data_IF_944015594268
#
_entry.id   IF_944015594268
#
_cell.length_a   1.000
_cell.length_b   1.000
_cell.length_c   1.000
_cell.angle_alpha   90.00
_cell.angle_beta   90.00
_cell.angle_gamma   90.00
#
_symmetry.space_group_name_H-M   'P 1'
#
loop_
_entity.id
_entity.type
_entity.pdbx_description
1 polymer ?
#
# COMPACT_ATOMS: atom_id res chain seq x y z
N UNK A 1 8.54 -33.71 -14.63
CA UNK A 1 8.05 -32.97 -14.27
C UNK A 1 8.41 -31.32 -14.15
N UNK A 2 8.53 -30.59 -14.58
CA UNK A 2 8.58 -29.02 -14.04
C UNK A 2 7.09 -27.97 -13.47
N UNK A 3 6.91 -28.01 -12.59
CA UNK A 3 6.01 -26.84 -11.68
C UNK A 3 7.07 -25.62 -11.82
N UNK A 4 8.14 -24.97 -12.78
CA UNK A 4 8.69 -23.71 -12.15
C UNK A 4 8.10 -22.89 -13.14
N UNK A 5 7.12 -21.45 -12.84
CA UNK A 5 6.98 -20.67 -13.27
C UNK A 5 4.94 -20.03 -13.44
N UNK A 6 4.81 -19.73 -11.96
CA UNK A 6 3.35 -19.05 -12.36
C UNK A 6 3.97 -18.12 -12.25
N UNK A 7 3.79 -17.48 -13.13
CA UNK A 7 3.47 -15.99 -13.17
C UNK A 7 2.32 -15.40 -12.54
N UNK A 8 2.52 -14.63 -11.66
CA UNK A 8 1.55 -13.88 -11.03
C UNK A 8 0.52 -13.53 -12.34
N UNK A 9 -0.65 -13.72 -12.11
CA UNK A 9 -1.94 -13.25 -12.91
C UNK A 9 -1.96 -12.06 -12.49
N UNK A 10 -1.42 -11.04 -13.25
CA UNK A 10 -1.42 -9.40 -12.71
C UNK A 10 -3.78 -9.45 -12.92
N UNK A 11 -4.14 -8.60 -12.44
CA UNK A 11 -5.21 -7.98 -12.87
C UNK A 11 -5.28 -8.42 -14.50
N UNK A 12 -6.46 -9.01 -14.94
CA UNK A 12 -6.86 -8.83 -16.41
C UNK A 12 -6.84 -7.78 -17.17
N UNK A 13 -6.45 -7.59 -18.27
CA UNK A 13 -6.40 -5.86 -19.01
C UNK A 13 -7.55 -4.88 -18.87
N UNK A 14 -8.54 -5.82 -19.01
CA UNK A 14 -9.70 -5.33 -19.36
C UNK A 14 -10.70 -5.14 -17.68
N UNK A 15 -10.47 -5.69 -16.51
CA UNK A 15 -10.25 -5.21 -15.74
C UNK A 15 -9.92 -4.42 -14.51
N UNK A 16 -8.65 -3.89 -15.45
CA UNK A 16 -7.63 -3.11 -14.81
C UNK A 16 -7.91 -1.90 -15.38
N UNK A 17 -8.61 -2.00 -16.99
CA UNK A 17 -8.77 -0.59 -17.66
C UNK A 17 -10.07 -0.47 -16.63
N UNK A 18 -11.53 -0.82 -16.16
CA UNK A 18 -12.24 -0.56 -16.05
C UNK A 18 -12.01 0.09 -14.83
N UNK A 19 -11.60 -0.22 -13.96
CA UNK A 19 -11.03 0.10 -12.53
C UNK A 19 -10.66 1.09 -12.74
N UNK A 20 -9.03 1.89 -13.67
CA UNK A 20 -8.88 2.73 -14.07
C UNK A 20 -9.97 3.77 -14.44
N UNK A 21 -11.01 3.88 -15.14
CA UNK A 21 -12.14 4.44 -15.86
C UNK A 21 -12.03 4.96 -14.82
N UNK A 22 -12.99 4.48 -13.49
CA UNK A 22 -14.07 4.26 -12.86
C UNK A 22 -13.40 5.21 -11.80
N UNK A 23 -12.22 5.28 -11.43
CA UNK A 23 -11.58 5.89 -10.65
C UNK A 23 -11.28 7.65 -11.50
N UNK A 24 -10.46 7.52 -13.04
CA UNK A 24 -10.54 8.49 -13.64
C UNK A 24 -12.20 9.30 -13.67
N UNK A 25 -12.82 9.00 -13.52
CA UNK A 25 -14.11 9.66 -13.87
C UNK A 25 -14.71 10.14 -12.13
N UNK A 26 -14.87 9.42 -11.41
CA UNK A 26 -15.03 10.02 -10.29
C UNK A 26 -14.14 10.47 -8.73
N UNK A 27 -13.03 10.19 -9.38
CA UNK A 27 -11.67 10.79 -8.36
C UNK A 27 -11.50 9.91 -7.43
N UNK A 28 -11.89 8.95 -7.18
CA UNK A 28 -12.64 8.14 -5.92
C UNK A 28 -12.93 7.18 -6.41
N UNK A 29 -12.87 5.79 -5.91
CA UNK A 29 -13.24 4.27 -6.14
C UNK A 29 -13.45 3.66 -4.93
N UNK A 30 -14.48 2.71 -4.88
CA UNK A 30 -15.08 2.16 -3.46
C UNK A 30 -14.21 0.89 -3.56
N UNK A 31 -13.89 0.01 -2.89
CA UNK A 31 -13.27 -1.14 -2.54
C UNK A 31 -14.50 -2.24 -2.90
N UNK A 32 -16.04 -1.99 -2.20
CA UNK A 32 -16.32 -2.87 -3.02
C UNK A 32 -16.86 -3.09 -4.58
N UNK A 33 -16.73 -1.69 -5.04
CA UNK A 33 -16.86 -1.19 -6.64
C UNK A 33 -15.83 -2.20 -7.25
N UNK A 34 -14.80 -1.90 -6.55
CA UNK A 34 -12.92 -2.85 -7.14
C UNK A 34 -13.65 -4.41 -7.08
N UNK A 35 -14.37 -4.59 -6.17
CA UNK A 35 -14.35 -6.17 -6.05
C UNK A 35 -15.27 -6.69 -6.78
N UNK A 36 -16.57 -5.59 -7.16
CA UNK A 36 -18.15 -5.70 -7.77
C UNK A 36 -16.88 -6.21 -9.40
N UNK A 37 -16.11 -5.01 -10.03
CA UNK A 37 -15.75 -5.07 -11.47
C UNK A 37 -14.45 -6.20 -11.42
N UNK A 38 -14.05 -6.99 -10.47
CA UNK A 38 -13.51 -7.77 -10.28
C UNK A 38 -13.85 -8.79 -10.49
N UNK A 39 -15.35 -9.72 -10.32
CA UNK A 39 -16.06 -10.19 -10.31
C UNK A 39 -16.90 -10.61 -11.56
N UNK A 40 -17.25 -9.24 -11.81
CA UNK A 40 -17.51 -9.40 -13.76
C UNK A 40 -16.40 -9.74 -14.34
N UNK A 41 -15.16 -9.45 -14.24
CA UNK A 41 -14.49 -10.00 -15.05
C UNK A 41 -13.66 -11.39 -14.20
N UNK A 42 -14.45 -11.97 -14.18
CA UNK A 42 -13.90 -13.74 -13.03
C UNK A 42 -12.74 -13.90 -12.73
N UNK A 43 -12.36 -12.88 -11.87
CA UNK A 43 -11.33 -12.92 -11.70
C UNK A 43 -11.35 -13.59 -9.60
N UNK A 44 -10.23 -14.96 -10.14
CA UNK A 44 -10.77 -16.08 -8.91
C UNK A 44 -9.32 -16.90 -8.67
N UNK A 45 -9.40 -17.02 -7.63
CA UNK A 45 -8.35 -18.63 -7.45
C UNK A 45 -8.95 -19.42 -6.30
N UNK A 46 -8.04 -20.47 -6.38
CA UNK A 46 -8.12 -21.54 -5.81
C UNK A 46 -8.56 -21.35 -4.18
N UNK A 47 -9.30 -21.92 -3.44
CA UNK A 47 -9.51 -21.97 -1.93
C UNK A 47 -8.39 -22.22 -1.89
N UNK A 48 -7.49 -23.26 -1.71
CA UNK A 48 -6.46 -23.95 -0.82
C UNK A 48 -5.62 -22.98 -0.90
N UNK A 49 -5.05 -21.98 -1.97
CA UNK A 49 -4.05 -21.00 -2.53
C UNK A 49 -4.66 -19.89 -1.31
N UNK A 50 -6.08 -19.88 -1.27
CA UNK A 50 -6.46 -18.37 -0.64
C UNK A 50 -6.31 -18.93 0.82
N UNK A 51 -6.86 -19.82 1.25
CA UNK A 51 -6.13 -20.08 2.75
C UNK A 51 -4.69 -20.17 2.84
N UNK A 52 -3.77 -20.58 2.30
CA UNK A 52 -2.28 -20.35 2.69
C UNK A 52 -2.12 -18.83 2.54
N UNK A 53 -2.72 -17.95 1.42
CA UNK A 53 -2.13 -16.75 1.77
C UNK A 53 -2.63 -15.97 3.10
N UNK A 54 -4.17 -15.98 3.08
CA UNK A 54 -4.15 -15.58 4.77
C UNK A 54 -3.35 -15.98 6.21
N UNK A 55 -3.08 -17.52 5.80
CA UNK A 55 -2.05 -17.52 7.35
C UNK A 55 -0.81 -17.35 7.08
N UNK A 56 -0.54 -17.16 5.77
CA UNK A 56 0.99 -16.34 5.53
C UNK A 56 1.22 -14.46 5.42
N UNK A 57 -0.40 -14.10 5.66
CA UNK A 57 -0.95 -12.73 5.66
C UNK A 57 -0.61 -12.87 8.04
N UNK A 58 -1.45 -13.40 8.55
CA UNK A 58 -1.52 -13.49 9.60
C UNK A 58 -0.03 -13.52 10.55
N UNK A 59 1.10 -14.50 10.25
CA UNK A 59 2.23 -14.71 10.34
C UNK A 59 3.03 -13.33 9.78
N UNK A 60 2.96 -13.03 8.89
CA UNK A 60 3.57 -11.88 8.41
C UNK A 60 3.25 -10.69 9.36
N UNK A 61 2.17 -10.20 9.85
CA UNK A 61 1.28 -9.00 10.76
C UNK A 61 1.97 -9.58 11.94
N UNK A 62 2.24 -10.60 12.59
CA UNK A 62 2.59 -11.18 13.96
C UNK A 62 4.26 -10.59 13.82
N UNK A 63 4.76 -11.07 12.96
CA UNK A 63 6.36 -10.76 13.19
C UNK A 63 6.71 -9.54 12.45
N UNK A 64 5.48 -8.59 11.94
CA UNK A 64 5.81 -7.29 11.61
C UNK A 64 5.40 -6.24 12.96
N UNK A 65 4.57 -7.20 14.27
CA UNK A 65 4.18 -6.00 15.14
C UNK A 65 5.08 -6.58 16.66
N UNK A 66 6.41 -7.48 16.37
CA UNK A 66 7.42 -7.37 17.07
C UNK A 66 8.26 -6.18 17.51
N UNK A 67 8.57 -5.92 18.75
CA UNK A 67 9.19 -4.55 18.79
C UNK A 67 9.80 -4.29 20.44
N UNK A 68 11.02 -4.18 20.34
CA UNK A 68 11.84 -4.03 21.86
C UNK A 68 10.86 -2.53 22.71
N UNK A 69 12.01 -2.98 23.59
CA UNK A 69 11.20 -2.25 24.61
C UNK A 69 11.05 -0.65 24.23
N UNK A 70 11.69 0.06 23.85
CA UNK A 70 11.41 1.80 22.96
C UNK A 70 10.60 1.54 21.77
N UNK A 71 10.22 0.32 21.51
CA UNK A 71 8.94 0.48 20.20
C UNK A 71 9.27 0.67 19.36
N UNK A 72 10.63 0.32 18.82
CA UNK A 72 11.36 -0.05 17.71
C UNK A 72 11.41 -1.64 16.99
N UNK A 73 10.97 -1.64 15.57
CA UNK A 73 10.94 -2.86 15.13
C UNK A 73 12.02 -4.04 15.27
N UNK A 74 11.95 -5.06 15.59
CA UNK A 74 12.95 -5.85 16.37
C UNK A 74 12.94 -6.62 14.81
N UNK A 75 12.42 -7.49 14.38
CA UNK A 75 11.74 -8.65 13.15
C UNK A 75 11.83 -8.20 12.01
N UNK A 76 12.80 -8.72 10.98
CA UNK A 76 12.21 -8.00 9.64
C UNK A 76 12.46 -9.05 8.60
N UNK A 77 11.69 -8.89 7.46
CA UNK A 77 11.74 -9.74 6.45
C UNK A 77 12.82 -9.72 5.72
N UNK A 78 13.34 -10.97 5.07
CA UNK A 78 14.48 -10.60 3.94
C UNK A 78 13.91 -10.64 2.58
N UNK A 79 12.44 -10.44 2.29
CA UNK A 79 11.87 -10.35 1.11
C UNK A 79 11.82 -12.22 0.66
N UNK A 80 12.26 -13.58 1.37
CA UNK A 80 12.72 -14.45 0.40
C UNK A 80 11.76 -15.50 1.28
N UNK A 81 10.62 -14.84 2.28
CA UNK A 81 9.92 -15.50 2.91
C UNK A 81 10.72 -16.24 4.32
N UNK A 82 11.76 -15.52 4.96
CA UNK A 82 11.92 -15.83 6.03
C UNK A 82 12.19 -14.16 6.82
N UNK A 83 12.33 -14.48 8.14
CA UNK A 83 12.36 -13.71 9.14
C UNK A 83 13.23 -13.80 9.68
N UNK A 84 14.34 -12.68 10.41
CA UNK A 84 15.41 -12.81 11.16
C UNK A 84 15.26 -11.48 12.42
N UNK A 85 16.02 -11.55 13.69
CA UNK A 85 16.31 -10.85 14.62
C UNK A 85 17.48 -9.61 14.01
N UNK A 86 17.05 -8.15 13.85
CA UNK A 86 17.99 -7.52 13.43
C UNK A 86 19.22 -7.20 14.57
N UNK A 87 19.18 -7.56 15.75
CA UNK A 87 20.30 -7.35 16.78
C UNK A 87 20.66 -9.09 17.14
N UNK A 88 20.74 -9.42 16.45
CA UNK A 88 21.28 -11.25 16.17
C UNK A 88 21.70 -12.00 14.95
N UNK A 89 21.53 -10.40 13.78
CA UNK A 89 21.70 -10.77 12.20
C UNK A 89 23.16 -10.76 12.13
N UNK A 90 24.01 -11.95 11.71
CA UNK A 90 24.94 -11.48 11.38
C UNK A 90 25.50 -11.34 9.64
N UNK A 91 24.25 -11.15 9.39
CA UNK A 91 25.11 -11.00 7.70
C UNK A 91 24.87 -9.41 7.23
N UNK A 92 25.84 -8.89 7.34
CA UNK A 92 25.76 -7.63 7.04
C UNK A 92 25.50 -7.06 5.69
N UNK A 93 25.18 -8.12 4.63
CA UNK A 93 24.77 -7.50 3.19
C UNK A 93 23.40 -7.70 3.60
N UNK A 94 22.47 -8.45 4.20
CA UNK A 94 20.83 -8.65 4.80
C UNK A 94 20.57 -7.62 5.51
N UNK A 95 21.40 -6.52 6.53
CA UNK A 95 21.34 -5.40 7.26
C UNK A 95 21.55 -4.22 5.95
N UNK A 96 22.09 -4.28 5.45
CA UNK A 96 22.55 -3.19 4.39
C UNK A 96 21.40 -3.16 3.47
N UNK A 97 20.65 -4.37 3.17
CA UNK A 97 19.57 -4.43 1.97
C UNK A 97 18.13 -3.95 2.73
N UNK A 98 18.10 -4.50 4.15
CA UNK A 98 16.61 -3.49 4.87
C UNK A 98 16.97 -2.20 5.22
N UNK A 99 18.38 -1.16 5.46
CA UNK A 99 18.38 -0.25 5.66
C UNK A 99 18.36 0.39 3.98
N UNK A 100 18.80 -0.12 3.14
CA UNK A 100 18.14 0.60 1.57
C UNK A 100 16.99 0.74 1.27
N UNK A 101 16.10 -0.38 1.76
CA UNK A 101 14.22 -0.19 1.64
C UNK A 101 14.17 0.80 2.53
N UNK A 102 14.33 0.79 3.75
CA UNK A 102 13.60 1.42 4.86
C UNK A 102 13.83 2.81 4.00
N UNK A 103 15.31 3.31 3.70
CA UNK A 103 15.27 4.63 3.29
C UNK A 103 14.50 5.10 2.15
N UNK A 104 14.18 4.36 1.14
CA UNK A 104 13.58 4.27 -0.02
C UNK A 104 12.17 4.62 0.68
N UNK A 105 11.90 4.16 1.34
CA UNK A 105 10.39 4.13 1.98
C UNK A 105 10.29 5.45 2.59
N UNK A 106 11.19 5.88 3.28
CA UNK A 106 11.01 7.02 3.88
C UNK A 106 11.22 8.19 2.95
N UNK A 107 11.82 8.32 1.81
CA UNK A 107 12.08 8.97 0.86
C UNK A 107 10.51 9.09 0.24
N UNK A 108 10.01 8.00 -0.38
CA UNK A 108 8.53 7.88 -0.90
C UNK A 108 7.50 8.82 -0.24
N UNK A 109 7.38 8.31 1.24
CA UNK A 109 6.41 9.00 2.36
C UNK A 109 6.44 10.38 2.73
N UNK A 110 8.04 10.52 2.18
CA UNK A 110 7.65 12.52 2.19
C UNK A 110 7.72 13.00 1.07
N UNK A 111 7.79 12.86 0.14
CA UNK A 111 7.43 12.96 -1.04
C UNK A 111 6.07 13.02 -1.25
N UNK A 112 5.40 12.07 -0.61
CA UNK A 112 3.63 11.91 -0.84
C UNK A 112 3.42 13.00 0.41
N UNK A 113 3.77 13.28 1.20
CA UNK A 113 3.43 13.97 2.24
C UNK A 113 3.48 15.73 1.48
N UNK A 114 4.40 15.33 1.13
CA UNK A 114 5.20 17.20 0.09
C UNK A 114 3.06 16.98 -0.55
N UNK A 115 2.82 16.73 -1.21
CA UNK A 115 2.03 16.24 -2.35
C UNK A 115 0.35 17.03 -1.99
N UNK A 116 0.42 16.27 -0.19
CA UNK A 116 -0.86 16.07 0.47
C UNK A 116 -0.90 17.75 1.32
N UNK A 117 0.55 18.40 1.69
CA UNK A 117 0.75 19.52 2.22
C UNK A 117 0.19 20.78 1.29
N UNK A 118 0.97 20.22 -0.15
CA UNK A 118 0.17 21.44 -1.12
C UNK A 118 -1.23 21.56 -1.23
N UNK A 119 -1.80 20.62 -1.97
CA UNK A 119 -3.39 20.45 -1.95
C UNK A 119 -3.92 20.97 -0.32
N UNK A 120 -3.45 20.63 0.74
CA UNK A 120 -4.34 21.43 1.97
C UNK A 120 -4.31 22.77 1.81
N UNK A 121 -2.73 23.50 1.71
CA UNK A 121 -2.53 24.21 1.11
C UNK A 121 -4.16 25.40 0.27
N UNK A 122 -3.72 24.74 -1.09
CA UNK A 122 -4.53 24.94 -2.16
C UNK A 122 -6.69 24.85 -1.18
N UNK A 123 -6.55 23.93 -0.88
CA UNK A 123 -7.97 24.44 0.06
C UNK A 123 -8.43 25.36 0.52
N UNK A 124 -7.60 25.39 1.46
CA UNK A 124 -7.25 26.11 2.98
C UNK A 124 -7.74 27.71 1.74
N UNK A 125 -6.88 28.35 0.94
CA UNK A 125 -6.99 29.46 -0.04
C UNK A 125 -8.50 29.23 -0.70
N UNK A 126 -8.67 28.51 -1.55
CA UNK A 126 -10.22 28.19 -1.99
C UNK A 126 -11.23 28.79 -0.98
N UNK A 127 -11.06 28.04 0.34
CA UNK A 127 -11.88 28.24 1.33
C UNK A 127 -12.20 29.83 1.75
N UNK A 128 -10.97 30.52 2.15
CA UNK A 128 -10.74 31.99 2.12
C UNK A 128 -11.40 32.65 1.23
N UNK A 129 -11.27 32.59 0.13
CA UNK A 129 -11.30 33.41 -1.14
C UNK A 129 -12.70 33.37 -1.37
N UNK A 130 -13.69 31.90 -1.38
CA UNK A 130 -14.94 32.07 -1.56
C UNK A 130 -15.91 31.96 -0.51
N UNK A 131 -15.24 32.17 0.58
CA UNK A 131 -15.75 32.68 2.05
C UNK A 131 -16.05 33.93 2.68
N UNK A 132 -15.00 34.90 2.03
CA UNK A 132 -14.93 36.34 1.74
C UNK A 132 -16.19 37.08 1.30
N UNK A 133 -16.22 36.46 -0.41
CA UNK A 133 -17.33 36.79 -0.83
C UNK A 133 -18.39 36.64 -0.72
N UNK A 134 -19.14 35.72 -0.06
CA UNK A 134 -20.20 35.67 1.24
C UNK A 134 -20.67 37.18 2.08
N UNK A 135 -19.16 37.28 2.64
CA UNK A 135 -19.67 38.74 3.81
C UNK A 135 -19.86 40.12 2.65
N UNK A 136 -19.60 40.22 1.93
CA UNK A 136 -19.45 40.99 0.87
C UNK A 136 -21.18 41.85 0.23
N UNK A 137 -21.95 40.70 0.44
CA UNK A 137 -22.99 40.62 -0.49
C UNK A 137 -24.45 40.49 0.79
N UNK A 138 -23.68 40.69 2.20
CA UNK A 138 -24.97 40.38 3.15
C UNK A 138 -25.16 42.09 4.33
N UNK A 139 -24.67 43.18 3.41
CA UNK A 139 -24.05 44.55 4.26
C UNK A 139 -24.58 45.16 2.59
#
# INVERSE_FOLDING_TARGET
MKKQNQVRPGLPPDARAEILEALGANMEIGSDEIVAILKRHHVSEDMGILQDRYRRQLGQRLMASLRDDDGRREVMSNGKGRYFVLECCRDQRQLQSVQRRIQNQMRGLDATAGKVRVRIRVLDRLKSVLMQGKRRKAG
#
